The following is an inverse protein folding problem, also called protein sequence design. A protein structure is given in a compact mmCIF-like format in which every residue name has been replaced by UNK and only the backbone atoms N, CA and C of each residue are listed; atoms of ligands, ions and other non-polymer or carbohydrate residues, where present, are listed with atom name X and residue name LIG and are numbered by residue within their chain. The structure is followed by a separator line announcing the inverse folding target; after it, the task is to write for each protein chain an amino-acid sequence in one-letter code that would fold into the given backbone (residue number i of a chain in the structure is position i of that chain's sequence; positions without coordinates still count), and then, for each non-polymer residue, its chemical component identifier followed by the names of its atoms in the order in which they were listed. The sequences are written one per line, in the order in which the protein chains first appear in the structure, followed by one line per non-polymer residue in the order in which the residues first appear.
data_IF_209409524873
#
_entry.id   IF_209409524873
#
_cell.length_a   1.000
_cell.length_b   1.000
_cell.length_c   1.000
_cell.angle_alpha   90.00
_cell.angle_beta   90.00
_cell.angle_gamma   90.00
#
_symmetry.space_group_name_H-M   'P 1'
#
loop_
_entity.id
_entity.type
_entity.pdbx_description
1 polymer ?
#
# COMPACT_ATOMS: atom_id res chain seq x y z
N UNK A 1 -6.02 8.05 2.76
CA UNK A 1 -4.62 8.07 1.13
C UNK A 1 -4.15 7.30 1.24
N UNK A 2 -3.22 7.96 0.01
CA UNK A 2 -2.65 7.02 -1.32
C UNK A 2 -1.54 7.04 -1.99
N UNK A 3 -0.60 6.60 -2.03
CA UNK A 3 0.67 5.98 -2.56
C UNK A 3 0.25 5.55 -3.66
N UNK A 4 0.93 5.44 -5.00
CA UNK A 4 0.81 4.09 -6.13
C UNK A 4 1.68 4.59 -7.51
N UNK A 5 2.54 3.43 -7.77
CA UNK A 5 2.78 3.37 -9.48
C UNK A 5 2.26 2.56 -10.08
N UNK A 6 2.14 2.86 -11.75
CA UNK A 6 1.73 1.74 -12.12
C UNK A 6 2.90 1.71 -13.48
N UNK A 7 3.11 0.34 -14.39
CA UNK A 7 3.71 0.28 -15.25
C UNK A 7 3.31 -0.96 -16.33
N UNK A 8 3.25 -0.55 -17.62
CA UNK A 8 2.97 -1.89 -18.29
C UNK A 8 3.83 -2.15 -19.45
N UNK A 9 4.35 -3.11 -19.85
CA UNK A 9 5.37 -4.10 -20.99
C UNK A 9 4.04 -4.71 -21.84
N UNK A 10 4.69 -3.84 -23.29
CA UNK A 10 4.25 -4.55 -24.60
C UNK A 10 5.21 -6.26 -25.31
N UNK A 11 4.50 -7.23 -24.98
CA UNK A 11 4.99 -8.22 -25.71
C UNK A 11 5.56 -7.98 -27.26
N UNK A 12 6.45 -7.78 -28.14
CA UNK A 12 7.60 -7.93 -28.82
C UNK A 12 7.28 -8.59 -30.16
N UNK A 13 6.22 -9.90 -29.62
CA UNK A 13 6.08 -10.80 -30.42
C UNK A 13 4.57 -10.93 -30.88
N UNK A 14 3.80 -10.48 -29.71
CA UNK A 14 2.05 -10.58 -29.88
C UNK A 14 1.90 -9.35 -29.94
N UNK A 15 2.65 -7.92 -29.92
CA UNK A 15 2.19 -6.72 -29.91
C UNK A 15 1.20 -6.34 -28.69
N UNK A 16 0.80 -7.30 -28.03
CA UNK A 16 -0.07 -6.98 -27.30
C UNK A 16 0.42 -6.49 -25.44
N UNK A 17 -0.06 -5.57 -24.75
CA UNK A 17 -0.18 -5.13 -23.66
C UNK A 17 -0.53 -6.01 -22.45
N UNK A 18 0.88 -6.36 -21.19
CA UNK A 18 0.72 -6.38 -20.75
C UNK A 18 -0.35 -5.80 -19.46
N UNK A 19 -1.27 -6.11 -18.43
CA UNK A 19 -1.79 -5.65 -17.37
C UNK A 19 -0.58 -4.99 -16.66
N UNK A 20 -1.20 -3.66 -16.18
CA UNK A 20 0.10 -2.79 -15.26
C UNK A 20 0.38 -3.97 -13.92
N UNK A 21 1.72 -3.53 -14.06
CA UNK A 21 2.21 -3.69 -12.72
C UNK A 21 2.09 -2.65 -12.02
N UNK A 22 1.30 -3.13 -10.55
CA UNK A 22 0.67 -1.99 -9.64
C UNK A 22 0.90 -1.97 -8.57
N UNK A 23 1.93 -1.05 -8.01
CA UNK A 23 1.92 -1.20 -6.61
C UNK A 23 1.25 0.02 -5.68
N UNK A 24 0.49 -0.46 -4.67
CA UNK A 24 -0.58 0.98 -4.75
C UNK A 24 -0.97 0.36 -2.91
N UNK A 25 -0.34 1.34 -1.93
CA UNK A 25 -0.69 2.03 -0.66
C UNK A 25 -1.44 2.52 -0.08
N UNK A 26 -2.37 2.34 0.67
CA UNK A 26 -3.72 2.97 0.89
C UNK A 26 -3.69 2.76 2.31
N UNK A 27 -3.93 4.23 2.74
CA UNK A 27 -4.82 4.14 4.39
C UNK A 27 -5.96 4.61 4.32
N UNK A 28 -6.83 3.93 5.09
CA UNK A 28 -7.88 4.73 6.05
C UNK A 28 -7.68 5.01 6.95
N UNK A 29 -7.72 6.27 7.59
CA UNK A 29 -7.61 6.67 9.38
C UNK A 29 -8.68 7.19 9.65
N UNK A 30 -9.53 6.86 10.69
CA UNK A 30 -11.35 6.81 11.71
C UNK A 30 -10.50 8.11 12.03
N UNK A 31 -11.46 9.15 12.22
CA UNK A 31 -11.52 10.09 13.47
C UNK A 31 -11.14 9.87 14.62
N UNK A 32 -11.65 8.68 15.12
CA UNK A 32 -11.54 7.69 16.53
C UNK A 32 -9.91 6.81 16.59
N UNK A 33 -9.41 7.06 15.43
CA UNK A 33 -7.76 6.65 15.61
C UNK A 33 -7.89 5.34 15.34
N UNK A 34 -8.45 4.47 14.53
CA UNK A 34 -8.91 3.19 14.32
C UNK A 34 -8.21 3.92 12.67
N UNK A 35 -7.24 2.54 12.21
CA UNK A 35 -6.85 2.53 10.75
C UNK A 35 -6.84 0.77 10.09
N UNK A 36 -6.70 1.57 8.76
CA UNK A 36 -7.06 0.26 8.06
C UNK A 36 -5.89 0.58 6.35
N UNK A 37 -4.94 -0.53 6.51
CA UNK A 37 -3.83 -0.34 5.65
C UNK A 37 -4.09 -1.16 4.89
N UNK A 38 -4.26 -1.07 3.11
CA UNK A 38 -4.18 -1.89 1.88
C UNK A 38 -2.64 -1.63 1.39
N UNK A 39 -1.90 -2.77 1.41
CA UNK A 39 -0.58 -2.77 0.44
C UNK A 39 -1.00 -3.88 -0.61
N UNK A 40 -1.18 -3.76 -2.05
CA UNK A 40 -1.16 -4.63 -3.09
C UNK A 40 0.28 -4.13 -3.56
N UNK A 41 1.14 -5.56 -4.00
CA UNK A 41 1.83 -5.56 -5.65
C UNK A 41 1.66 -6.35 -6.55
N UNK A 42 1.20 -5.89 -7.93
CA UNK A 42 0.90 -6.53 -8.92
C UNK A 42 1.75 -6.86 -9.97
N UNK A 43 2.55 -7.68 -10.03
CA UNK A 43 3.19 -7.75 -11.32
C UNK A 43 2.44 -8.86 -12.38
N UNK A 44 2.68 -8.48 -14.04
CA UNK A 44 1.87 -9.20 -14.79
C UNK A 44 2.89 -9.25 -15.97
N UNK A 45 3.08 -10.87 -16.95
CA UNK A 45 4.31 -11.04 -17.32
C UNK A 45 2.75 -12.21 -18.57
N UNK A 46 2.42 -11.75 -19.76
CA UNK A 46 2.10 -12.65 -20.57
C UNK A 46 0.20 -12.79 -19.95
N UNK A 47 0.06 -14.01 -19.79
CA UNK A 47 -1.16 -14.59 -19.56
C UNK A 47 -0.89 -14.55 -17.50
N UNK A 48 -0.16 -14.49 -17.47
CA UNK A 48 0.39 -14.65 -16.04
C UNK A 48 -0.18 -13.38 -15.12
N UNK A 49 -0.73 -13.60 -13.65
CA UNK A 49 -0.65 -12.52 -13.17
C UNK A 49 -0.26 -12.75 -11.78
N UNK A 50 0.58 -12.14 -11.20
CA UNK A 50 0.80 -12.29 -9.69
C UNK A 50 0.49 -11.38 -8.77
N UNK A 51 -0.21 -11.66 -7.47
CA UNK A 51 -0.73 -10.70 -6.71
C UNK A 51 0.11 -10.71 -5.21
N UNK A 52 0.17 -9.84 -4.68
CA UNK A 52 0.15 -9.55 -3.18
C UNK A 52 -0.90 -9.05 -2.63
N UNK A 53 -1.37 -9.18 -1.86
CA UNK A 53 -2.28 -8.07 -0.87
C UNK A 53 -1.89 -8.49 0.77
N UNK A 54 -1.16 -7.42 1.02
CA UNK A 54 -1.31 -7.12 2.77
C UNK A 54 -2.48 -6.25 3.00
N UNK A 55 -2.97 -6.79 4.29
CA UNK A 55 -4.13 -5.73 4.91
C UNK A 55 -4.17 -5.77 6.80
N UNK A 56 -3.99 -4.72 6.97
CA UNK A 56 -3.71 -4.56 8.19
C UNK A 56 -4.41 -3.37 8.76
N UNK A 57 -4.96 -3.79 10.01
CA UNK A 57 -5.69 -2.96 11.10
C UNK A 57 -5.04 -2.63 12.31
N UNK A 58 -5.92 -1.82 12.81
CA UNK A 58 -5.05 -1.64 14.09
C UNK A 58 -5.75 0.11 14.92
N UNK A 59 -4.74 0.88 15.59
CA UNK A 59 -4.85 1.78 16.20
C UNK A 59 -3.49 2.27 15.63
N UNK A 60 -4.05 4.26 15.47
CA UNK A 60 -3.02 5.27 15.39
C UNK A 60 -3.13 6.01 16.56
N UNK A 61 -1.70 6.30 16.73
CA UNK A 61 -1.77 7.19 17.52
C UNK A 61 -1.14 8.68 17.74
N UNK A 62 -1.41 9.89 18.19
CA UNK A 62 -0.72 10.96 17.41
C UNK A 62 -0.24 11.65 19.10
N UNK A 63 1.46 11.82 18.96
CA UNK A 63 1.56 12.37 20.40
C UNK A 63 2.92 13.46 19.78
N UNK A 64 2.39 14.68 19.71
CA UNK A 64 3.22 16.08 19.32
C UNK A 64 3.20 15.36 17.76
N UNK A 65 4.72 15.38 17.08
CA UNK A 65 5.09 15.16 16.02
C UNK A 65 5.37 13.64 15.72
N UNK A 66 5.47 12.60 16.68
CA UNK A 66 5.29 11.30 16.70
C UNK A 66 3.80 10.85 16.41
N UNK A 67 4.17 9.66 15.59
CA UNK A 67 2.55 9.35 14.95
C UNK A 67 3.19 7.35 15.08
N UNK A 68 2.26 6.85 15.53
CA UNK A 68 2.56 5.51 15.62
C UNK A 68 1.47 4.64 15.45
N UNK A 69 1.50 3.89 14.55
CA UNK A 69 0.49 2.20 13.78
C UNK A 69 0.79 1.42 14.95
N UNK A 70 -0.05 0.53 15.22
CA UNK A 70 -0.02 -0.33 16.11
C UNK A 70 -1.15 -1.05 15.51
N UNK A 71 -0.35 -2.22 14.65
CA UNK A 71 -1.06 -3.32 14.12
C UNK A 71 -2.02 -4.38 15.19
N UNK A 72 -3.08 -4.23 15.32
CA UNK A 72 -4.20 -5.75 16.14
C UNK A 72 -4.77 -6.71 15.10
N UNK A 73 -4.92 -6.23 14.01
CA UNK A 73 -4.39 -7.76 13.06
C UNK A 73 -4.41 -7.18 11.73
N UNK A 74 -3.56 -8.41 10.65
CA UNK A 74 -3.06 -8.55 9.68
C UNK A 74 -3.10 -9.99 8.84
N UNK A 75 -3.14 -9.55 7.52
CA UNK A 75 -3.50 -10.70 6.38
C UNK A 75 -2.80 -10.56 5.56
N UNK A 76 -2.23 -11.55 4.83
CA UNK A 76 -1.55 -11.55 3.59
C UNK A 76 -1.96 -12.81 2.74
N UNK A 77 -2.14 -12.39 1.62
CA UNK A 77 -2.74 -13.16 0.84
C UNK A 77 -1.96 -12.83 -0.68
N UNK A 78 -1.31 -14.18 -1.28
CA UNK A 78 -1.20 -14.17 -2.27
C UNK A 78 -1.67 -14.99 -3.48
N UNK A 79 -1.79 -14.52 -4.86
CA UNK A 79 -2.52 -14.65 -6.05
C UNK A 79 -1.53 -14.69 -7.15
N UNK A 80 -1.86 -16.28 -7.89
CA UNK A 80 -1.47 -16.63 -9.00
C UNK A 80 -2.09 -17.16 -10.18
N UNK A 81 -2.05 -16.44 -11.44
CA UNK A 81 -3.00 -17.23 -11.95
C UNK A 81 -2.72 -18.00 -12.98
N UNK A 82 -0.98 -18.53 -12.72
CA UNK A 82 -0.14 -19.37 -13.63
C UNK A 82 0.06 -21.07 -12.66
N UNK A 83 -0.03 -20.73 -11.18
CA UNK A 83 0.75 -21.23 -9.90
C UNK A 83 -0.26 -21.60 -9.22
N UNK A 84 -1.15 -21.48 -9.23
CA UNK A 84 -2.68 -21.41 -8.55
C UNK A 84 -2.66 -22.43 -7.42
N UNK A 85 -1.79 -23.42 -7.67
CA UNK A 85 -1.33 -24.10 -6.09
C UNK A 85 -0.38 -23.56 -4.96
N UNK A 86 0.04 -22.44 -5.24
CA UNK A 86 1.24 -21.43 -4.72
C UNK A 86 -0.08 -20.16 -3.87
N UNK A 87 -0.75 -20.42 -4.13
CA UNK A 87 -1.98 -19.12 -3.82
C UNK A 87 -2.19 -19.79 -2.05
N UNK A 88 -1.94 -18.59 -1.35
CA UNK A 88 -2.02 -18.64 0.17
C UNK A 88 -2.72 -17.40 0.85
N UNK A 89 -3.52 -17.85 1.44
CA UNK A 89 -3.71 -16.41 3.04
C UNK A 89 -3.47 -17.34 4.20
N UNK A 90 -2.48 -15.79 4.94
CA UNK A 90 -2.32 -16.28 6.02
C UNK A 90 -2.35 -15.37 6.88
N UNK A 91 -2.13 -15.42 8.11
CA UNK A 91 -1.41 -14.01 9.16
C UNK A 91 -0.51 -13.49 8.86
N UNK A 92 -0.82 -12.05 8.67
CA UNK A 92 0.48 -11.41 8.71
C UNK A 92 1.40 -10.82 9.89
N UNK A 93 2.51 -10.66 10.09
CA UNK A 93 2.83 -10.21 11.50
C UNK A 93 2.58 -9.07 11.93
N UNK A 94 2.26 -8.98 13.22
CA UNK A 94 1.65 -7.65 13.83
C UNK A 94 3.21 -7.14 14.56
N UNK A 95 2.89 -5.33 14.18
CA UNK A 95 4.16 -4.65 14.46
C UNK A 95 3.73 -3.64 14.58
N UNK A 96 4.49 -2.46 14.90
CA UNK A 96 4.07 -1.32 16.02
C UNK A 96 5.40 -0.63 15.09
N UNK A 97 4.63 0.69 14.23
CA UNK A 97 5.68 1.30 13.63
C UNK A 97 5.56 2.40 13.89
N UNK A 98 6.31 3.66 14.03
CA UNK A 98 6.54 4.89 14.79
C UNK A 98 7.34 5.91 13.74
N UNK A 99 6.68 6.95 13.29
CA UNK A 99 6.97 7.76 12.03
C UNK A 99 6.84 9.47 12.79
N UNK A 100 8.00 10.21 12.29
CA UNK A 100 7.52 11.91 12.55
C UNK A 100 6.99 11.88 11.63
N UNK A 101 5.96 12.92 11.44
CA UNK A 101 4.94 13.23 10.66
C UNK A 101 4.68 14.83 10.59
N UNK A 102 4.26 14.99 9.62
CA UNK A 102 4.09 16.81 8.64
C UNK A 102 3.04 16.83 8.08
N UNK A 103 2.40 17.66 7.68
CA UNK A 103 1.61 17.78 6.11
C UNK A 103 2.06 18.96 5.24
N UNK A 104 2.46 18.53 4.31
CA UNK A 104 2.71 19.45 3.32
C UNK A 104 1.73 19.76 2.33
N UNK A 105 1.95 21.05 1.29
CA UNK A 105 0.91 21.28 0.46
C UNK A 105 1.69 21.58 -0.74
N UNK A 106 1.88 20.76 -1.42
CA UNK A 106 2.03 21.11 -3.16
C UNK A 106 1.20 21.45 -4.60
N UNK A 107 1.62 21.32 -5.42
CA UNK A 107 0.94 21.23 -6.73
C UNK A 107 -0.35 20.20 -6.74
N UNK A 108 -0.05 18.83 -6.27
CA UNK A 108 -0.94 17.80 -6.60
C UNK A 108 -1.55 17.63 -5.13
N UNK A 109 -1.82 18.47 -4.00
CA UNK A 109 -2.60 19.00 -2.94
C UNK A 109 -2.29 19.03 -1.77
N UNK A 110 -2.75 18.35 -0.51
CA UNK A 110 -2.88 18.21 0.72
C UNK A 110 -1.59 16.81 0.98
N UNK A 111 -0.38 16.65 1.29
CA UNK A 111 0.21 15.61 1.34
C UNK A 111 0.54 15.05 2.62
N UNK A 112 -0.04 14.14 3.34
CA UNK A 112 0.93 13.40 4.38
C UNK A 112 2.18 12.97 4.31
N UNK A 113 3.57 13.13 4.86
CA UNK A 113 4.72 13.24 5.10
C UNK A 113 4.94 11.91 6.05
N UNK A 114 5.63 11.08 6.28
CA UNK A 114 5.49 9.82 7.15
C UNK A 114 7.45 9.61 6.91
N UNK A 115 8.25 10.20 8.08
CA UNK A 115 9.44 9.65 8.14
C UNK A 115 9.54 9.12 8.94
N UNK A 116 10.84 7.59 8.03
CA UNK A 116 11.24 6.68 8.86
C UNK A 116 12.74 7.22 10.13
N UNK A 117 13.07 6.40 11.20
CA UNK A 117 13.92 6.64 12.07
C UNK A 117 15.18 6.22 11.16
N UNK A 118 15.51 5.72 9.92
CA UNK A 118 16.65 5.76 9.13
C UNK A 118 16.60 6.97 7.80
N UNK A 119 15.69 8.16 8.37
CA UNK A 119 15.31 8.96 8.06
C UNK A 119 14.87 9.15 5.88
N UNK A 120 14.23 7.84 5.61
CA UNK A 120 13.50 8.12 4.40
C UNK A 120 12.26 8.49 4.77
N UNK A 121 11.45 9.15 3.57
CA UNK A 121 10.25 9.48 3.57
C UNK A 121 9.37 8.81 2.68
N UNK A 122 8.22 8.66 3.22
CA UNK A 122 7.00 8.10 2.51
C UNK A 122 5.96 9.45 2.13
N UNK A 123 5.40 9.64 1.22
CA UNK A 123 4.45 10.76 0.71
C UNK A 123 3.17 10.18 0.35
N UNK A 124 1.89 10.69 1.20
CA UNK A 124 0.61 10.07 1.21
C UNK A 124 -0.27 11.20 0.77
N UNK A 125 -0.89 11.20 -0.43
CA UNK A 125 -1.74 12.18 -0.60
C UNK A 125 -3.32 11.48 -0.27
N UNK A 126 -4.13 12.59 -0.34
CA UNK A 126 -5.55 12.55 0.60
C UNK A 126 -5.69 11.61 -1.29
N UNK A 127 -6.75 10.33 -0.69
CA UNK A 127 -7.83 9.89 -1.69
C UNK A 127 -8.32 10.95 -2.57
N UNK A 128 -8.20 10.48 -3.93
CA UNK A 128 -9.40 11.75 -4.63
C UNK A 128 -11.28 10.60 -4.59
N UNK A 129 -12.08 11.29 -3.89
CA UNK A 129 -13.64 10.41 -3.83
C UNK A 129 -13.64 9.80 -5.48
N UNK A 130 -14.09 8.58 -5.29
CA UNK A 130 -14.35 7.98 -6.15
C UNK A 130 -15.30 8.49 -7.15
N UNK A 131 -15.40 8.86 -8.64
CA UNK A 131 -16.24 9.02 -9.31
C UNK A 131 -17.45 7.68 -9.23
#
# INVERSE_FOLDING_TARGET
MSRGTGSSYRDARTGSYTPPDINSFVYRIEPNGAFQHLAMLSSSLGNCTMQILGYEIGALTVEGTKLTFEDQGATITSKDTCRREWNYQKAGRLSKQSYVWRVEHDNMGTALILRWPDGKEDRYYKAKPGR
#
